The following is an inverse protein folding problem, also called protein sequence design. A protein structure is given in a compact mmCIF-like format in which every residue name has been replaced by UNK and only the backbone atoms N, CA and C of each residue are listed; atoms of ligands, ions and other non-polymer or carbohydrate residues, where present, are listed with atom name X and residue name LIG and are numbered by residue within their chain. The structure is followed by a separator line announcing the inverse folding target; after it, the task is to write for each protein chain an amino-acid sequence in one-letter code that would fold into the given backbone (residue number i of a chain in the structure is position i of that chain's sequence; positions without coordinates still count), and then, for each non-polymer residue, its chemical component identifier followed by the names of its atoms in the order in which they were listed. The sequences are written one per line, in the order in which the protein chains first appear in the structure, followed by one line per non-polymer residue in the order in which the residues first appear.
data_IF_595094920369
#
_entry.id   IF_595094920369
#
_cell.length_a   1.000
_cell.length_b   1.000
_cell.length_c   1.000
_cell.angle_alpha   90.00
_cell.angle_beta   90.00
_cell.angle_gamma   90.00
#
_symmetry.space_group_name_H-M   'P 1'
#
loop_
_entity.id
_entity.type
_entity.pdbx_description
1 polymer ?
#
# COMPACT_ATOMS: atom_id res chain seq x y z
N UNK A 1 4.99 14.01 -26.47
CA UNK A 1 5.41 13.13 -25.17
C UNK A 1 7.09 13.60 -24.54
N UNK A 2 6.94 14.32 -23.58
CA UNK A 2 8.67 14.73 -23.51
C UNK A 2 9.10 13.86 -22.82
N UNK A 3 9.96 12.57 -23.61
CA UNK A 3 10.58 11.61 -22.85
C UNK A 3 11.87 12.24 -22.06
N UNK A 4 11.52 11.78 -20.93
CA UNK A 4 12.15 12.00 -19.75
C UNK A 4 13.63 12.22 -19.62
N UNK A 5 14.62 12.59 -18.78
CA UNK A 5 16.11 12.74 -18.79
C UNK A 5 16.38 11.23 -19.08
N UNK A 6 17.69 10.80 -19.08
CA UNK A 6 18.63 9.50 -18.95
C UNK A 6 18.26 9.24 -17.26
N UNK A 7 18.18 10.25 -16.62
CA UNK A 7 18.71 10.07 -14.88
C UNK A 7 16.74 9.78 -14.63
N UNK A 8 15.73 10.54 -15.48
CA UNK A 8 14.37 9.61 -14.91
C UNK A 8 14.10 8.50 -15.26
N UNK A 9 14.75 7.77 -16.51
CA UNK A 9 14.70 6.25 -16.74
C UNK A 9 15.30 5.59 -15.54
N UNK A 10 16.49 6.07 -15.80
CA UNK A 10 17.18 4.95 -14.48
C UNK A 10 16.50 4.95 -12.82
N UNK A 11 15.99 6.09 -12.56
CA UNK A 11 14.96 5.98 -11.33
C UNK A 11 14.02 5.10 -11.50
N UNK A 12 13.30 5.42 -12.29
CA UNK A 12 12.09 4.47 -12.56
C UNK A 12 12.48 2.75 -12.44
N UNK A 13 13.60 2.82 -13.70
CA UNK A 13 13.80 1.23 -13.78
C UNK A 13 14.15 0.79 -12.39
N UNK A 14 14.98 1.40 -11.82
CA UNK A 14 15.73 1.42 -9.88
C UNK A 14 14.25 0.75 -9.41
N UNK A 15 13.17 1.40 -9.26
CA UNK A 15 11.50 1.18 -8.40
C UNK A 15 11.30 0.84 -9.04
N UNK A 16 11.23 -0.10 -10.60
CA UNK A 16 10.85 -1.55 -11.50
C UNK A 16 11.27 -2.49 -11.08
N UNK A 17 12.82 -2.71 -10.40
CA UNK A 17 13.30 -3.58 -9.84
C UNK A 17 13.11 -3.62 -7.84
N UNK A 18 12.57 -2.82 -8.04
CA UNK A 18 12.58 -2.88 -6.31
C UNK A 18 11.05 -3.64 -5.95
N UNK A 19 9.94 -3.35 -6.78
CA UNK A 19 8.47 -4.17 -6.79
C UNK A 19 8.72 -5.49 -6.91
N UNK A 20 9.85 -5.78 -8.47
CA UNK A 20 9.38 -7.14 -8.63
C UNK A 20 10.85 -8.13 -7.39
N UNK A 21 11.19 -7.90 -6.85
CA UNK A 21 12.07 -8.14 -5.85
C UNK A 21 11.34 -8.44 -4.51
N UNK A 22 10.40 -7.87 -4.16
CA UNK A 22 9.95 -7.35 -2.72
C UNK A 22 8.28 -8.39 -2.98
N UNK A 23 8.04 -8.42 -4.25
CA UNK A 23 6.14 -8.98 -3.78
C UNK A 23 5.88 -9.48 -5.04
N UNK A 24 5.82 -10.69 -5.40
CA UNK A 24 4.90 -11.76 -6.21
C UNK A 24 3.73 -10.95 -6.51
N UNK A 25 3.00 -11.21 -5.38
CA UNK A 25 1.22 -10.48 -5.51
C UNK A 25 0.93 -9.21 -6.01
N UNK A 26 2.20 -8.29 -5.57
CA UNK A 26 1.66 -6.97 -6.08
C UNK A 26 2.64 -6.78 -7.35
N UNK A 27 3.83 -7.47 -7.78
CA UNK A 27 4.16 -7.32 -9.13
C UNK A 27 3.12 -7.72 -10.32
N UNK A 28 2.35 -8.79 -9.46
CA UNK A 28 1.29 -9.34 -10.64
C UNK A 28 0.21 -8.40 -11.20
N UNK A 29 -0.13 -8.19 -9.90
CA UNK A 29 -1.05 -6.85 -9.80
C UNK A 29 -0.50 -5.59 -11.08
N UNK A 30 0.38 -4.44 -10.63
CA UNK A 30 1.17 -3.63 -11.23
C UNK A 30 1.06 -4.71 -12.54
N UNK A 31 1.69 -5.70 -12.90
CA UNK A 31 1.93 -5.96 -14.70
C UNK A 31 0.44 -5.86 -14.90
N UNK A 32 -0.68 -5.71 -14.32
CA UNK A 32 -1.49 -5.54 -15.20
C UNK A 32 -2.59 -4.03 -15.16
N UNK A 33 -1.83 -2.84 -14.90
CA UNK A 33 -1.78 -1.45 -14.99
C UNK A 33 -1.57 -0.80 -16.35
N UNK A 34 -2.15 -0.53 -16.69
CA UNK A 34 -1.75 0.39 -18.23
C UNK A 34 -0.55 0.84 -18.01
N UNK A 35 0.27 1.72 -19.27
CA UNK A 35 1.37 2.11 -19.12
C UNK A 35 1.39 3.30 -19.08
N UNK A 36 0.78 4.32 -18.91
CA UNK A 36 0.20 5.31 -18.32
C UNK A 36 0.60 5.56 -16.83
N UNK A 37 0.10 4.42 -16.05
CA UNK A 37 0.12 4.69 -14.64
C UNK A 37 1.19 3.62 -14.08
N UNK A 38 1.56 2.62 -14.72
CA UNK A 38 2.26 1.48 -13.96
C UNK A 38 3.31 2.00 -13.67
N UNK A 39 4.44 3.05 -14.20
CA UNK A 39 5.52 3.79 -13.80
C UNK A 39 5.18 4.31 -12.39
N UNK A 40 4.25 5.16 -12.75
CA UNK A 40 4.20 5.98 -10.83
C UNK A 40 3.94 5.25 -10.22
N UNK A 41 2.75 4.07 -10.46
CA UNK A 41 2.75 2.96 -9.33
C UNK A 41 3.93 2.29 -8.59
N UNK A 42 4.73 1.96 -9.26
CA UNK A 42 5.72 1.18 -8.95
C UNK A 42 7.19 2.05 -8.48
N UNK A 43 6.92 3.38 -8.70
CA UNK A 43 7.24 4.67 -8.07
C UNK A 43 6.84 4.81 -6.32
N UNK A 44 5.73 4.75 -6.32
CA UNK A 44 4.98 4.78 -5.36
C UNK A 44 5.62 3.53 -4.57
N UNK A 45 5.04 2.28 -4.82
CA UNK A 45 5.63 1.01 -4.10
C UNK A 45 6.69 0.87 -3.67
N UNK A 46 7.74 1.42 -4.59
CA UNK A 46 10.01 1.55 -3.93
C UNK A 46 10.16 2.79 -2.80
N UNK A 47 9.17 4.04 -3.12
CA UNK A 47 9.59 4.38 -1.91
C UNK A 47 9.41 3.59 -0.65
N UNK A 48 7.48 3.39 -0.51
CA UNK A 48 7.34 2.70 0.42
C UNK A 48 7.62 1.35 0.71
N UNK A 49 8.45 0.65 -0.14
CA UNK A 49 9.22 -0.59 0.43
C UNK A 49 10.52 -0.47 1.30
N UNK A 50 11.38 1.19 0.32
CA UNK A 50 11.94 1.45 1.38
C UNK A 50 11.72 1.96 2.51
N UNK A 51 11.07 2.76 2.87
CA UNK A 51 10.86 2.98 3.85
C UNK A 51 10.39 2.18 4.82
N UNK A 52 10.19 1.21 4.66
CA UNK A 52 9.32 -0.12 5.07
C UNK A 52 10.57 -1.02 5.33
N UNK A 53 11.77 -1.17 4.68
CA UNK A 53 13.01 -1.44 4.91
C UNK A 53 13.81 -1.13 6.04
N UNK A 54 13.50 -0.01 6.22
CA UNK A 54 14.23 0.99 7.40
C UNK A 54 13.68 0.44 8.91
N UNK A 55 12.42 0.02 8.69
CA UNK A 55 11.66 -0.01 10.47
C UNK A 55 11.63 -1.71 11.05
N UNK A 56 11.46 -2.68 9.53
CA UNK A 56 11.17 -4.23 9.65
C UNK A 56 12.16 -4.95 9.11
N UNK A 57 13.03 -4.49 8.21
CA UNK A 57 14.01 -5.07 7.26
C UNK A 57 15.21 -5.10 7.33
N UNK A 58 16.28 -4.45 6.27
CA UNK A 58 17.34 -4.60 6.12
C UNK A 58 17.78 -3.99 7.59
N UNK A 59 17.33 -2.93 7.65
CA UNK A 59 17.95 -2.16 8.94
C UNK A 59 17.96 -2.57 10.73
N UNK A 60 16.69 -3.20 10.94
CA UNK A 60 16.68 -4.16 11.57
C UNK A 60 17.33 -5.41 11.92
N UNK A 61 17.80 -6.06 10.54
CA UNK A 61 18.52 -7.29 10.52
C UNK A 61 20.19 -6.90 10.77
N UNK A 62 20.31 -5.63 10.56
CA UNK A 62 21.90 -4.78 10.80
C UNK A 62 21.84 -4.48 12.75
N UNK A 63 20.84 -4.42 13.32
CA UNK A 63 20.46 -4.44 14.86
C UNK A 63 20.94 -2.55 14.92
N UNK A 64 20.66 -1.84 13.76
CA UNK A 64 20.33 -0.59 13.68
C UNK A 64 19.44 -0.06 15.10
N UNK A 65 19.83 1.00 16.06
CA UNK A 65 19.01 1.44 17.05
C UNK A 65 18.19 2.02 16.70
N UNK A 66 16.97 2.35 17.02
CA UNK A 66 15.75 2.77 17.13
C UNK A 66 15.54 4.34 16.83
N UNK A 67 16.56 4.75 17.32
CA UNK A 67 17.12 6.21 17.15
C UNK A 67 17.37 6.63 15.73
N UNK A 68 18.53 5.63 15.55
CA UNK A 68 19.31 6.07 14.39
C UNK A 68 18.16 5.60 12.69
N UNK A 69 17.13 4.75 13.18
CA UNK A 69 15.77 4.01 12.59
C UNK A 69 15.02 5.41 11.84
N UNK A 70 15.00 6.18 13.74
CA UNK A 70 13.74 7.31 13.28
C UNK A 70 14.62 8.28 12.58
N UNK A 71 16.36 8.66 12.46
CA UNK A 71 16.98 9.48 12.12
C UNK A 71 16.95 9.46 10.36
N UNK A 72 17.15 8.63 9.94
CA UNK A 72 17.13 7.61 8.70
C UNK A 72 15.69 8.13 7.87
N UNK A 73 14.78 8.17 8.85
CA UNK A 73 13.22 8.12 8.04
C UNK A 73 13.03 9.69 8.44
N UNK A 74 13.80 10.29 9.07
CA UNK A 74 13.20 12.00 8.90
C UNK A 74 13.83 12.60 7.81
N UNK A 75 15.41 11.69 7.82
CA UNK A 75 16.20 12.26 6.16
C UNK A 75 15.32 11.68 5.03
N UNK A 76 14.85 11.06 5.16
CA UNK A 76 13.83 9.72 4.10
C UNK A 76 12.52 11.22 3.56
N UNK A 77 11.91 11.55 4.40
CA UNK A 77 11.02 12.47 4.43
C UNK A 77 11.28 13.52 4.01
N UNK A 78 12.78 14.44 4.73
CA UNK A 78 13.00 15.65 4.27
C UNK A 78 13.29 15.63 2.81
N UNK A 79 14.62 14.70 2.30
CA UNK A 79 14.67 14.42 1.16
C UNK A 79 13.29 14.20 -0.15
N UNK A 80 12.34 13.72 0.08
CA UNK A 80 11.16 13.28 -0.38
C UNK A 80 10.26 14.44 -0.44
N UNK A 81 10.11 15.22 0.45
CA UNK A 81 9.45 16.50 -0.02
C UNK A 81 10.01 17.82 -0.52
N UNK A 82 11.66 17.72 -0.50
CA UNK A 82 12.37 18.37 -0.93
C UNK A 82 12.92 17.99 -2.57
N UNK A 83 12.75 16.80 -3.12
CA UNK A 83 12.54 16.39 -4.36
C UNK A 83 11.37 16.55 -5.28
N UNK A 84 10.07 16.68 -4.62
CA UNK A 84 8.69 17.22 -5.16
C UNK A 84 8.88 18.34 -5.47
N UNK A 85 9.32 18.94 -4.32
CA UNK A 85 9.32 20.69 -4.62
C UNK A 85 10.29 21.42 -5.26
N UNK A 86 11.60 20.57 -5.32
CA UNK A 86 12.45 21.02 -6.07
C UNK A 86 12.62 20.55 -7.51
N UNK A 87 12.20 19.27 -8.26
CA UNK A 87 11.89 17.91 -9.07
C UNK A 87 13.01 17.07 -9.29
N UNK A 88 14.10 17.19 -8.30
CA UNK A 88 15.45 16.80 -8.32
C UNK A 88 16.03 15.77 -7.46
N UNK A 89 15.98 14.51 -7.01
CA UNK A 89 16.77 14.03 -5.75
C UNK A 89 18.07 13.23 -6.35
N UNK A 90 18.93 13.18 -5.53
CA UNK A 90 20.29 12.42 -6.25
C UNK A 90 20.06 11.06 -5.43
N UNK A 91 19.14 10.99 -4.70
CA UNK A 91 18.24 9.32 -4.43
C UNK A 91 17.11 8.76 -5.55
N UNK A 92 17.88 7.89 -6.17
CA UNK A 92 16.95 7.11 -7.60
C UNK A 92 15.40 6.90 -6.92
N UNK A 93 15.19 5.92 -6.03
CA UNK A 93 13.71 6.37 -5.15
C UNK A 93 13.31 6.96 -5.85
N UNK A 94 13.93 7.81 -4.14
CA UNK A 94 12.97 9.70 -4.38
C UNK A 94 12.81 10.16 -5.35
N UNK A 95 13.87 10.46 -6.54
CA UNK A 95 13.67 10.61 -8.08
C UNK A 95 12.65 10.57 -8.36
N UNK A 96 12.64 8.91 -8.23
CA UNK A 96 11.21 8.48 -9.27
C UNK A 96 9.78 8.31 -8.64
N UNK A 97 9.91 8.67 -7.29
CA UNK A 97 8.45 9.00 -6.51
C UNK A 97 8.40 10.62 -6.92
N UNK A 98 8.97 11.18 -6.51
CA UNK A 98 9.22 12.74 -6.95
C UNK A 98 8.89 12.85 -8.28
N UNK A 99 8.95 12.14 -9.46
CA UNK A 99 8.26 12.55 -11.19
C UNK A 99 6.41 12.15 -10.83
N UNK A 100 6.29 11.05 -10.21
CA UNK A 100 5.05 10.63 -9.97
C UNK A 100 4.09 11.95 -8.67
N UNK A 101 4.90 11.87 -7.86
CA UNK A 101 4.14 12.69 -7.20
C UNK A 101 4.15 14.55 -7.81
N UNK A 102 4.93 15.23 -8.45
CA UNK A 102 4.65 16.41 -9.36
C UNK A 102 3.86 15.96 -10.23
N UNK A 103 3.66 14.90 -11.15
CA UNK A 103 2.67 14.76 -12.40
C UNK A 103 1.51 14.09 -11.88
N UNK A 104 1.48 13.76 -10.69
CA UNK A 104 -0.23 13.28 -10.28
C UNK A 104 -1.01 14.16 -9.09
N UNK A 105 -0.06 14.81 -8.66
CA UNK A 105 -0.76 15.98 -7.25
C UNK A 105 -0.40 15.40 -6.22
N UNK A 106 0.30 14.47 -5.82
CA UNK A 106 0.78 13.88 -4.83
C UNK A 106 1.66 14.52 -3.73
N UNK A 107 0.65 15.17 -2.60
CA UNK A 107 0.94 16.32 -1.73
C UNK A 107 1.86 15.76 -0.35
N UNK A 108 1.92 16.81 0.14
CA UNK A 108 2.56 16.25 2.16
C UNK A 108 1.39 15.99 2.52
N UNK A 109 0.35 16.48 2.70
CA UNK A 109 -0.77 15.40 2.82
C UNK A 109 -1.18 13.78 3.21
N UNK A 110 -0.42 13.50 2.07
CA UNK A 110 -0.37 12.12 1.67
C UNK A 110 1.11 12.13 2.58
N UNK A 111 2.14 12.14 2.22
CA UNK A 111 3.77 11.66 1.97
C UNK A 111 3.45 11.88 3.76
N UNK A 112 3.73 13.30 4.53
CA UNK A 112 3.84 12.74 5.91
C UNK A 112 3.06 12.09 6.72
N UNK A 113 1.55 11.94 6.72
CA UNK A 113 1.10 10.87 7.19
C UNK A 113 1.89 9.06 7.13
N UNK A 114 2.18 9.21 6.00
CA UNK A 114 2.85 7.83 5.83
C UNK A 114 4.34 7.62 6.43
N UNK A 115 5.20 8.89 6.82
CA UNK A 115 6.21 8.33 7.46
C UNK A 115 5.92 9.09 8.76
N UNK A 116 5.03 9.66 9.18
CA UNK A 116 4.75 9.45 10.24
C UNK A 116 3.88 7.92 10.98
N UNK A 117 3.65 7.08 10.17
CA UNK A 117 3.15 6.13 10.62
C UNK A 117 4.54 4.85 10.78
N UNK A 118 5.65 4.98 9.71
CA UNK A 118 6.41 3.96 9.52
C UNK A 118 7.20 4.41 10.93
N UNK A 119 7.57 5.95 11.70
CA UNK A 119 7.84 6.51 13.26
C UNK A 119 7.00 5.57 13.61
N UNK A 120 5.93 5.32 14.02
CA UNK A 120 4.76 4.98 14.84
C UNK A 120 5.51 3.75 15.05
N UNK A 121 6.02 2.48 14.41
CA UNK A 121 6.66 1.20 14.41
C UNK A 121 7.76 1.09 14.75
N UNK A 122 8.60 2.13 15.24
CA UNK A 122 9.72 2.29 16.27
C UNK A 122 9.90 2.07 17.34
N UNK A 123 8.14 2.76 18.08
CA UNK A 123 8.14 2.91 19.47
C UNK A 123 6.26 2.48 19.90
N UNK A 124 6.22 2.28 19.15
CA UNK A 124 4.72 2.21 20.06
C UNK A 124 4.13 0.79 19.78
N UNK A 125 3.76 -0.10 20.68
CA UNK A 125 3.70 -1.71 21.27
C UNK A 125 2.11 -1.56 20.95
N UNK A 126 1.31 -0.26 21.50
CA UNK A 126 0.02 -0.53 22.16
C UNK A 126 -0.61 0.31 21.43
N UNK A 127 -1.93 0.40 21.01
CA UNK A 127 -2.80 1.49 20.67
C UNK A 127 -3.67 1.65 21.02
N UNK A 128 -4.33 2.97 21.19
CA UNK A 128 -6.28 3.12 21.29
C UNK A 128 -6.66 3.04 20.10
N UNK A 129 -8.47 3.59 20.34
CA UNK A 129 -8.97 3.33 18.56
C UNK A 129 -8.54 4.78 17.75
N UNK A 130 -8.37 5.66 18.43
CA UNK A 130 -7.80 7.08 17.77
C UNK A 130 -6.08 6.70 17.10
N UNK A 131 -5.30 6.21 17.71
CA UNK A 131 -3.75 6.30 17.36
C UNK A 131 -3.62 5.04 16.17
N UNK A 132 -4.66 3.95 16.68
CA UNK A 132 -4.93 2.80 15.84
C UNK A 132 -5.48 3.37 14.17
N UNK A 133 -6.41 4.43 14.00
CA UNK A 133 -7.16 4.93 13.18
C UNK A 133 -5.91 5.82 12.22
N UNK A 134 -5.41 6.47 12.99
CA UNK A 134 -4.17 7.53 12.88
C UNK A 134 -2.85 6.56 11.72
N UNK A 135 -2.95 5.32 12.19
CA UNK A 135 -1.81 3.96 12.17
C UNK A 135 -2.06 4.10 10.98
N UNK A 136 -3.35 3.31 11.05
CA UNK A 136 -4.09 3.26 9.60
C UNK A 136 -4.23 3.72 8.15
N UNK A 137 -4.60 4.86 8.51
CA UNK A 137 -4.24 5.79 8.18
C UNK A 137 -3.12 6.53 6.85
N UNK A 138 -2.31 6.57 7.97
CA UNK A 138 -0.68 6.62 7.56
C UNK A 138 -0.02 5.76 6.58
N UNK A 139 -0.41 3.88 7.09
CA UNK A 139 0.29 2.66 6.40
C UNK A 139 -0.04 2.70 5.56
N UNK A 140 -1.24 2.99 5.33
CA UNK A 140 -2.05 2.71 4.25
C UNK A 140 -3.05 3.02 3.42
N UNK A 141 -3.89 3.63 4.37
CA UNK A 141 -4.96 4.51 3.30
C UNK A 141 -4.42 5.51 2.93
N UNK A 142 -3.51 6.69 2.88
CA UNK A 142 -2.88 7.19 2.08
C UNK A 142 -1.94 6.63 0.70
N UNK A 143 -1.56 5.42 0.93
CA UNK A 143 -0.57 4.74 -0.07
C UNK A 143 -1.52 4.40 -1.42
N UNK A 144 -3.27 3.88 -0.85
CA UNK A 144 -4.03 3.82 -1.39
C UNK A 144 -4.88 4.81 -2.28
N UNK A 145 -4.81 6.14 -1.62
CA UNK A 145 -4.74 7.86 -1.99
C UNK A 145 -3.64 8.12 -3.05
N UNK A 146 -2.48 7.92 -2.65
CA UNK A 146 -1.41 7.75 -3.34
C UNK A 146 -1.72 7.46 -4.89
N UNK A 147 -2.20 6.12 -4.44
CA UNK A 147 -2.21 5.54 -6.31
C UNK A 147 -3.83 5.53 -7.12
N UNK A 148 -4.74 6.35 -6.02
CA UNK A 148 -5.73 6.80 -6.68
C UNK A 148 -5.42 8.28 -7.38
N UNK A 149 -4.40 9.32 -7.10
CA UNK A 149 -3.94 10.68 -7.30
C UNK A 149 -3.45 10.25 -9.06
N UNK A 150 -2.53 8.42 -9.03
CA UNK A 150 -1.41 8.47 -10.42
C UNK A 150 -2.46 7.66 -11.21
N UNK A 151 -3.87 7.26 -11.13
CA UNK A 151 -4.91 6.26 -11.47
C UNK A 151 -6.13 8.00 -12.69
N UNK A 152 -6.16 8.73 -11.93
CA UNK A 152 -6.75 9.67 -12.19
C UNK A 152 -6.07 11.49 -12.78
N UNK A 153 -4.55 11.44 -12.52
CA UNK A 153 -3.86 12.16 -12.93
C UNK A 153 -3.11 12.24 -13.85
N UNK A 154 -2.63 10.76 -14.11
CA UNK A 154 -1.16 10.44 -15.02
C UNK A 154 -1.65 10.96 -16.18
N UNK A 155 -1.09 11.40 -17.12
CA UNK A 155 -0.86 12.04 -18.54
C UNK A 155 -1.41 13.33 -18.37
N UNK A 156 -2.26 13.60 -17.13
CA UNK A 156 -3.20 15.54 -17.45
C UNK A 156 -2.22 16.34 -17.40
N UNK A 157 -2.35 17.09 -18.14
CA UNK A 157 -1.47 18.83 -17.95
C UNK A 157 -1.73 19.23 -16.53
N UNK A 158 -2.63 18.93 -16.24
CA UNK A 158 -3.03 19.44 -14.24
C UNK A 158 -3.64 18.59 -13.61
N UNK A 159 -3.40 18.31 -12.34
CA UNK A 159 -4.27 17.45 -11.24
C UNK A 159 -5.29 18.37 -11.37
N UNK A 160 -6.48 17.12 -10.64
CA UNK A 160 -7.52 17.22 -10.52
C UNK A 160 -7.71 16.20 -9.15
N UNK A 161 -8.73 16.94 -8.57
CA UNK A 161 -8.93 16.23 -7.31
C UNK A 161 -9.81 14.92 -7.36
N UNK A 162 -9.75 14.12 -6.81
CA UNK A 162 -10.25 12.32 -7.56
C UNK A 162 -11.73 12.79 -6.63
N UNK A 163 -12.45 11.93 -6.99
CA UNK A 163 -14.06 11.91 -6.88
C UNK A 163 -14.47 11.50 -5.27
N UNK A 164 -15.01 11.97 -4.67
CA UNK A 164 -14.95 11.72 -3.52
C UNK A 164 -15.20 10.30 -3.17
N UNK A 165 -16.22 9.52 -4.14
CA UNK A 165 -16.56 7.99 -3.65
C UNK A 165 -15.74 7.22 -4.33
N UNK A 166 -14.75 7.13 -5.33
CA UNK A 166 -12.86 6.97 -5.39
C UNK A 166 -12.34 6.98 -3.98
N UNK A 167 -12.17 8.45 -3.69
CA UNK A 167 -11.68 8.63 -2.18
C UNK A 167 -11.74 7.76 -1.27
N UNK A 168 -13.55 7.61 -1.10
CA UNK A 168 -13.81 6.25 -0.07
C UNK A 168 -13.65 5.35 -0.07
N UNK A 169 -13.76 4.68 -1.31
CA UNK A 169 -12.87 3.26 -2.17
C UNK A 169 -11.52 2.95 -2.13
N UNK A 170 -11.31 3.63 -2.08
CA UNK A 170 -9.53 4.01 -2.07
C UNK A 170 -9.13 3.79 -0.66
N UNK A 171 -9.73 4.44 0.14
CA UNK A 171 -9.32 4.42 1.78
C UNK A 171 -9.82 3.14 2.43
N UNK A 172 -11.19 2.62 1.60
CA UNK A 172 -11.33 1.35 2.54
C UNK A 172 -11.19 0.28 2.02
N UNK A 173 -10.04 0.19 0.34
CA UNK A 173 -9.54 -0.38 0.17
C UNK A 173 -7.99 -1.00 0.76
N UNK A 174 -7.24 0.19 1.58
CA UNK A 174 -6.35 0.42 2.32
C UNK A 174 -6.83 -0.23 3.71
N UNK A 175 -7.54 0.28 4.20
CA UNK A 175 -8.02 -0.12 5.91
C UNK A 175 -7.88 -1.56 5.51
N UNK A 176 -9.00 -1.99 4.93
CA UNK A 176 -8.78 -3.55 4.82
C UNK A 176 -7.49 -4.40 4.33
N UNK A 177 -6.80 -3.94 3.05
CA UNK A 177 -5.39 -4.27 3.53
C UNK A 177 -4.35 -4.75 4.60
N UNK A 178 -4.42 -3.31 5.46
CA UNK A 178 -3.84 -3.59 7.01
C UNK A 178 -4.27 -4.57 7.98
N UNK A 179 -5.46 -4.55 7.85
CA UNK A 179 -6.67 -5.32 8.97
C UNK A 179 -6.23 -6.94 8.23
N UNK A 180 -5.94 -7.44 7.12
CA UNK A 180 -5.62 -8.26 6.46
C UNK A 180 -3.74 -8.83 6.64
N UNK A 181 -3.31 -7.50 6.96
CA UNK A 181 -2.01 -7.72 7.13
C UNK A 181 -1.61 -8.25 9.05
N UNK A 182 -2.31 -7.15 9.46
CA UNK A 182 -2.18 -7.62 11.19
C UNK A 182 -2.69 -8.91 11.41
N UNK A 183 -4.18 -9.52 10.92
CA UNK A 183 -4.50 -10.51 11.13
C UNK A 183 -3.26 -12.11 10.42
N UNK A 184 -2.66 -11.91 9.12
CA UNK A 184 -2.05 -12.66 8.60
C UNK A 184 -0.89 -12.68 9.52
N UNK A 185 -0.36 -11.57 9.85
CA UNK A 185 0.86 -11.79 10.87
C UNK A 185 1.09 -11.65 12.13
N UNK A 186 -0.06 -11.89 13.09
CA UNK A 186 -0.34 -11.54 14.05
C UNK A 186 0.61 -12.50 15.09
N UNK A 187 0.92 -14.02 14.50
CA UNK A 187 1.08 -15.73 15.52
C UNK A 187 3.11 -14.97 15.73
N UNK A 188 3.52 -14.19 14.21
CA UNK A 188 4.72 -13.52 14.64
C UNK A 188 5.14 -12.39 15.22
N UNK A 189 4.11 -11.36 14.80
CA UNK A 189 4.15 -10.08 15.62
C UNK A 189 4.05 -10.27 17.69
N UNK A 190 2.91 -11.09 17.69
CA UNK A 190 2.98 -11.78 19.04
C UNK A 190 4.18 -11.89 19.88
N UNK A 191 4.83 -12.99 19.01
CA UNK A 191 5.63 -13.55 19.44
C UNK A 191 6.89 -12.90 19.59
N UNK A 192 7.53 -12.28 18.19
CA UNK A 192 8.68 -11.51 18.31
C UNK A 192 9.11 -10.00 18.19
N UNK A 193 7.58 -9.32 18.38
CA UNK A 193 7.38 -7.57 18.98
C UNK A 193 6.78 -7.56 19.62
N UNK A 194 5.84 -7.92 20.39
CA UNK A 194 4.80 -8.01 21.88
C UNK A 194 3.98 -6.63 21.06
N UNK A 195 3.39 -6.66 20.34
CA UNK A 195 2.71 -5.44 19.18
C UNK A 195 1.23 -6.11 18.70
N UNK A 196 0.08 -5.26 19.67
CA UNK A 196 -1.15 -5.70 19.61
C UNK A 196 -1.46 -4.32 18.47
N UNK A 197 -1.88 -4.15 17.16
CA UNK A 197 -2.51 -3.38 16.67
C UNK A 197 -4.20 -3.56 16.43
N UNK A 198 -4.61 -4.60 16.54
CA UNK A 198 -6.09 -4.82 16.68
C UNK A 198 -6.94 -5.24 18.15
N UNK A 199 -5.69 -4.79 18.90
CA UNK A 199 -6.74 -4.85 20.32
C UNK A 199 -7.47 -6.70 20.67
N UNK A 200 -6.81 -7.49 20.16
CA UNK A 200 -7.27 -8.69 20.48
C UNK A 200 -6.77 -9.48 21.69
N UNK A 201 -5.93 -8.95 22.10
CA UNK A 201 -4.62 -9.44 23.08
C UNK A 201 -5.53 -9.26 24.58
N UNK A 202 -6.04 -7.96 24.64
CA UNK A 202 -7.03 -7.86 25.50
C UNK A 202 -8.66 -8.08 25.65
N UNK A 203 -9.16 -9.13 25.05
CA UNK A 203 -10.57 -9.19 24.49
C UNK A 203 -10.93 -8.12 24.19
N UNK A 204 -10.52 -6.67 24.28
CA UNK A 204 -11.28 -5.35 23.48
C UNK A 204 -11.88 -5.31 22.13
N UNK A 205 -11.49 -6.50 21.08
CA UNK A 205 -12.17 -6.94 20.02
C UNK A 205 -12.39 -8.22 19.51
N UNK A 206 -12.88 -8.53 19.39
CA UNK A 206 -13.53 -9.69 18.74
C UNK A 206 -13.08 -10.08 16.91
N UNK A 207 -11.97 -11.32 16.87
CA UNK A 207 -11.63 -11.69 15.56
C UNK A 207 -12.37 -11.68 14.41
N UNK A 208 -14.06 -11.96 14.86
CA UNK A 208 -14.92 -12.17 13.88
C UNK A 208 -15.72 -10.60 13.10
N UNK A 209 -15.63 -9.76 14.28
CA UNK A 209 -15.42 -8.28 14.22
C UNK A 209 -14.73 -7.58 13.16
N UNK A 210 -13.29 -8.21 13.66
CA UNK A 210 -12.26 -7.70 12.37
C UNK A 210 -12.59 -8.37 10.70
N UNK A 211 -12.97 -9.34 11.28
CA UNK A 211 -12.91 -9.95 9.65
C UNK A 211 -14.21 -9.15 8.95
N UNK A 212 -15.48 -9.11 10.04
CA UNK A 212 -16.71 -8.66 9.25
C UNK A 212 -16.11 -7.17 8.72
N UNK A 213 -15.42 -6.30 9.35
CA UNK A 213 -14.90 -5.21 9.09
C UNK A 213 -14.35 -5.08 7.86
N UNK A 214 -13.36 -6.00 7.54
CA UNK A 214 -12.65 -5.93 6.49
C UNK A 214 -13.61 -6.29 5.13
N UNK A 215 -14.55 -7.03 5.13
CA UNK A 215 -15.39 -7.80 4.12
C UNK A 215 -16.36 -6.24 4.17
N UNK A 216 -16.67 -5.63 5.02
CA UNK A 216 -17.36 -4.41 4.32
C UNK A 216 -16.58 -3.25 3.98
N UNK A 217 -15.19 -3.34 4.08
CA UNK A 217 -14.53 -2.29 3.75
C UNK A 217 -14.12 -3.13 2.34
N UNK A 218 -14.21 -4.44 1.88
CA UNK A 218 -13.78 -4.78 0.63
C UNK A 218 -15.13 -4.45 -0.48
N UNK A 219 -15.97 -4.47 0.27
CA UNK A 219 -17.20 -4.23 -0.16
C UNK A 219 -17.72 -3.12 -0.90
N UNK A 220 -16.86 -2.31 0.11
CA UNK A 220 -17.29 -0.75 -0.25
C UNK A 220 -16.27 -0.58 -1.51
N UNK A 221 -14.88 -0.91 -1.33
CA UNK A 221 -13.79 -0.81 -2.49
C UNK A 221 -14.36 -1.21 -3.55
N UNK A 222 -15.29 -2.61 -3.65
CA UNK A 222 -15.50 -2.86 -4.57
C UNK A 222 -17.03 -2.62 -5.38
N UNK A 223 -17.21 -1.61 -5.18
CA UNK A 223 -18.47 -0.48 -5.58
C UNK A 223 -17.74 0.39 -6.33
N UNK A 224 -16.55 0.92 -5.74
CA UNK A 224 -15.84 2.40 -6.72
C UNK A 224 -14.96 1.53 -7.57
N UNK A 225 -14.53 0.27 -7.59
CA UNK A 225 -13.37 0.01 -8.41
C UNK A 225 -14.34 -0.06 -10.13
N UNK A 226 -15.92 0.32 -10.24
CA UNK A 226 -16.48 -0.04 -11.66
C UNK A 226 -16.35 1.58 -11.82
N UNK A 227 -15.82 2.37 -11.29
CA UNK A 227 -15.79 4.31 -11.61
C UNK A 227 -14.33 4.48 -12.06
N UNK A 228 -13.65 3.51 -11.38
CA UNK A 228 -12.24 3.52 -12.26
C UNK A 228 -11.79 3.79 -13.58
N UNK A 229 -10.75 4.72 -14.24
CA UNK A 229 -10.31 4.49 -15.46
C UNK A 229 -9.99 2.84 -15.82
N UNK A 230 -10.39 2.64 -17.11
CA UNK A 230 -10.17 1.41 -17.85
C UNK A 230 -8.79 0.38 -17.72
N UNK A 231 -8.21 1.44 -17.45
CA UNK A 231 -6.42 0.57 -17.47
C UNK A 231 -5.50 0.63 -16.07
N UNK A 232 -6.85 0.95 -15.55
CA UNK A 232 -6.64 0.57 -13.52
C UNK A 232 -7.29 -0.44 -13.23
N UNK A 233 -8.54 -0.32 -13.86
CA UNK A 233 -9.48 -1.37 -13.28
C UNK A 233 -9.18 -2.74 -13.51
N UNK A 234 -8.74 -3.37 -13.84
CA UNK A 234 -8.26 -4.68 -13.90
C UNK A 234 -6.88 -5.11 -13.06
N UNK A 235 -6.61 -4.02 -12.60
CA UNK A 235 -5.07 -4.72 -12.00
C UNK A 235 -5.67 -4.21 -10.12
N UNK A 236 -6.80 -3.27 -10.21
CA UNK A 236 -7.06 -2.94 -8.64
C UNK A 236 -8.15 -4.21 -8.52
N UNK A 237 -9.21 -4.72 -9.12
CA UNK A 237 -9.69 -5.89 -9.51
C UNK A 237 -9.16 -7.09 -8.87
N UNK A 238 -7.54 -7.09 -9.10
CA UNK A 238 -6.97 -8.28 -9.15
C UNK A 238 -6.17 -8.31 -7.66
N UNK A 239 -6.07 -7.18 -7.29
CA UNK A 239 -5.44 -6.43 -6.14
C UNK A 239 -6.61 -7.37 -4.93
N UNK A 240 -7.67 -6.05 -5.05
CA UNK A 240 -8.90 -6.44 -4.87
C UNK A 240 -9.10 -8.13 -4.24
N UNK A 241 -9.20 -8.95 -5.18
CA UNK A 241 -9.66 -10.37 -5.40
C UNK A 241 -8.39 -11.34 -4.62
N UNK A 242 -7.44 -10.23 -4.37
CA UNK A 242 -6.43 -11.00 -3.49
C UNK A 242 -6.60 -11.08 -2.67
N UNK A 243 -6.74 -9.98 -2.06
CA UNK A 243 -7.10 -9.59 -0.39
C UNK A 243 -8.29 -10.45 -0.50
N UNK A 244 -9.07 -10.28 -1.11
CA UNK A 244 -10.85 -11.00 -0.34
C UNK A 244 -10.43 -12.47 -0.27
N UNK A 245 -9.42 -13.44 -1.06
CA UNK A 245 -9.18 -14.67 -0.77
C UNK A 245 -8.16 -15.04 0.07
N UNK A 246 -7.18 -13.89 1.13
CA UNK A 246 -6.71 -13.56 2.20
C UNK A 246 -7.93 -13.90 3.20
N UNK A 247 -8.82 -12.87 3.14
CA UNK A 247 -9.41 -12.90 4.44
C UNK A 247 -10.61 -13.71 4.16
N UNK A 248 -10.95 -14.68 3.38
CA UNK A 248 -12.09 -15.72 3.39
C UNK A 248 -10.93 -16.74 4.20
N UNK A 249 -9.58 -17.23 3.74
CA UNK A 249 -8.71 -18.11 4.56
C UNK A 249 -8.78 -18.02 5.98
N UNK A 250 -8.64 -16.41 6.31
CA UNK A 250 -8.25 -16.00 7.69
C UNK A 250 -9.33 -16.61 8.16
N UNK A 251 -10.70 -16.24 8.28
CA UNK A 251 -11.67 -16.92 8.40
C UNK A 251 -11.70 -18.39 9.14
N UNK A 252 -11.02 -19.38 7.80
CA UNK A 252 -10.91 -21.01 8.03
C UNK A 252 -9.23 -21.45 8.76
N UNK A 253 -8.21 -20.29 9.14
CA UNK A 253 -7.53 -20.01 9.53
C UNK A 253 -7.56 -20.59 11.57
N UNK A 254 -6.22 -21.05 11.59
CA UNK A 254 -6.51 -21.77 13.51
C UNK A 254 -5.24 -20.52 13.65
N UNK A 255 -4.76 -20.08 13.26
CA UNK A 255 -3.78 -19.10 13.72
C UNK A 255 -2.58 -19.15 13.70
N UNK A 256 -1.83 -20.43 13.59
CA UNK A 256 -0.72 -20.83 13.53
C UNK A 256 -0.14 -21.23 12.51
N UNK A 257 -0.42 -20.68 11.35
CA UNK A 257 0.53 -20.83 10.18
C UNK A 257 0.15 -19.64 9.13
N UNK A 258 1.15 -18.07 8.89
CA UNK A 258 0.90 -17.47 8.01
C UNK A 258 0.29 -17.91 6.49
N UNK A 259 -0.68 -17.42 6.77
CA UNK A 259 -1.89 -17.49 5.67
C UNK A 259 -1.18 -16.54 4.06
N UNK A 260 -1.18 -17.36 3.05
CA UNK A 260 -1.09 -17.41 2.05
C UNK A 260 -1.63 -17.81 0.63
N UNK A 261 -2.02 -16.76 -0.27
CA UNK A 261 -3.01 -17.12 -1.44
C UNK A 261 -1.80 -17.93 -2.45
N UNK A 262 -2.12 -19.11 -2.84
CA UNK A 262 -1.32 -20.01 -3.40
C UNK A 262 -1.37 -19.76 -4.84
N UNK A 263 0.15 -19.87 -5.54
CA UNK A 263 0.26 -19.20 -7.03
C UNK A 263 -0.88 -19.82 -8.56
N UNK A 264 -1.40 -20.73 -8.75
CA UNK A 264 -2.69 -21.53 -9.36
C UNK A 264 -3.80 -20.25 -8.97
N UNK A 265 -4.53 -20.04 -7.49
CA UNK A 265 -5.62 -19.45 -7.23
C UNK A 265 -5.21 -17.70 -7.31
N UNK A 266 -3.84 -17.28 -7.71
CA UNK A 266 -3.47 -16.13 -7.77
C UNK A 266 -3.74 -15.60 -9.74
N UNK A 267 -3.47 -16.58 -10.46
CA UNK A 267 -3.41 -16.75 -11.31
C UNK A 267 -4.98 -17.02 -11.95
N UNK A 268 -6.24 -17.98 -11.39
CA UNK A 268 -7.89 -17.64 -11.79
C UNK A 268 -7.64 -16.18 -11.29
N UNK A 269 -7.81 -15.74 -10.15
CA UNK A 269 -7.59 -14.47 -9.68
C UNK A 269 -7.60 -13.19 -10.60
N UNK A 270 -6.42 -13.14 -11.26
CA UNK A 270 -6.20 -12.49 -12.48
C UNK A 270 -6.36 -12.83 -14.14
N UNK A 271 -7.07 -14.34 -14.03
CA UNK A 271 -7.80 -14.36 -15.53
C UNK A 271 -9.19 -13.90 -15.19
N UNK A 272 -10.07 -13.68 -14.46
CA UNK A 272 -11.25 -13.22 -14.07
C UNK A 272 -10.95 -11.95 -14.25
N UNK A 273 -10.29 -11.13 -13.48
CA UNK A 273 -9.96 -9.58 -13.78
C UNK A 273 -10.09 -9.41 -15.14
N UNK A 274 -8.71 -10.15 -16.03
CA UNK A 274 -8.74 -9.85 -17.38
C UNK A 274 -9.90 -10.03 -18.21
N UNK A 275 -11.08 -10.99 -17.84
CA UNK A 275 -12.11 -11.28 -18.43
C UNK A 275 -13.15 -10.26 -17.94
N UNK A 276 -13.08 -9.09 -17.54
CA UNK A 276 -13.72 -8.19 -17.04
C UNK A 276 -14.59 -8.71 -16.23
N UNK A 277 -14.50 -9.69 -15.40
CA UNK A 277 -15.77 -9.84 -14.25
C UNK A 277 -15.42 -9.03 -13.21
N UNK A 278 -16.58 -8.40 -12.34
CA UNK A 278 -16.53 -7.48 -11.10
C UNK A 278 -15.64 -8.64 -10.22
N UNK A 279 -15.09 -7.27 -8.73
CA UNK A 279 -14.39 -7.70 -8.19
C UNK A 279 -16.00 -8.29 -7.37
N UNK A 280 -15.41 -9.77 -6.21
CA UNK A 280 -16.29 -10.48 -5.92
C UNK A 280 -16.52 -9.79 -4.68
N UNK A 281 -17.65 -9.40 -4.32
CA UNK A 281 -18.30 -8.96 -2.71
C UNK A 281 -18.82 -10.28 -1.84
N UNK A 282 -19.17 -9.95 -0.39
CA UNK A 282 -19.23 -11.21 0.32
C UNK A 282 -20.56 -11.02 -0.07
N UNK A 283 -21.14 -12.74 0.06
CA UNK A 283 -22.54 -13.13 0.17
C UNK A 283 -22.91 -12.37 1.53
N UNK A 284 -24.57 -11.74 1.45
CA UNK A 284 -24.71 -11.30 2.35
C UNK A 284 -25.69 -12.87 3.31
#
# INVERSE_FOLDING_TARGET
MSGGSLYDRCAQDAAATVITAYSTSFALACRLLGPRVRTHVRSVYALVRVADEVVDGAAEATGLPAPTQRLLLDELEAETLAAVARGFSTNLIVHAFALAARECGIGHDLIRPFFASMRTDLTRTQHDDASHDAYVYGSAEVVGLMCLQIFVNAGRSTPLSPDPTLVEGARRLGAAFQDVNFLRDRADDENRLGRDYLGLQDGHRDRIAVLDRIDADLDAAARAIADLPVDCRRAVTTAHGLFAELARRLRDDDETVRVSVPTPVKATIAARALAGRPPKRSTP
#
